data_IF_165537131732
#
_entry.id   IF_165537131732
#
_cell.length_a   1.000
_cell.length_b   1.000
_cell.length_c   1.000
_cell.angle_alpha   90.00
_cell.angle_beta   90.00
_cell.angle_gamma   90.00
#
_symmetry.space_group_name_H-M   'P 1'
#
loop_
_entity.id
_entity.type
_entity.pdbx_description
1 polymer ?
#
# COMPACT_ATOMS: atom_id res chain seq x y z
N UNK A 1 -2.48 9.25 -15.85
CA UNK A 1 -2.18 7.89 -15.77
C UNK A 1 -3.89 7.41 -15.67
N UNK A 2 -4.63 6.81 -16.43
CA UNK A 2 -6.30 6.93 -16.48
C UNK A 2 -5.98 4.86 -16.39
N UNK A 3 -6.14 4.78 -14.95
CA UNK A 3 -6.58 3.60 -13.95
C UNK A 3 -7.65 3.31 -13.45
N UNK A 4 -8.59 4.72 -13.56
CA UNK A 4 -9.57 5.12 -12.93
C UNK A 4 -11.08 4.39 -13.42
N UNK A 5 -10.82 3.97 -14.45
CA UNK A 5 -12.11 3.68 -15.38
C UNK A 5 -12.31 2.08 -15.51
N UNK A 6 -11.37 0.91 -15.03
CA UNK A 6 -12.00 -0.89 -15.15
C UNK A 6 -12.91 -0.80 -14.76
N UNK A 7 -14.23 -1.06 -16.07
CA UNK A 7 -15.19 -1.39 -15.45
C UNK A 7 -15.41 -3.11 -15.57
N UNK A 8 -16.35 -3.51 -14.35
CA UNK A 8 -16.23 -4.90 -13.93
C UNK A 8 -17.23 -5.54 -15.07
N UNK A 9 -17.19 -6.44 -15.82
CA UNK A 9 -17.91 -7.42 -16.83
C UNK A 9 -18.97 -8.12 -16.10
N UNK A 10 -18.95 -8.69 -14.92
CA UNK A 10 -19.67 -9.21 -13.95
C UNK A 10 -20.64 -8.33 -13.06
N UNK A 11 -20.66 -6.86 -12.52
CA UNK A 11 -21.77 -5.90 -11.92
C UNK A 11 -21.60 -4.78 -12.66
N UNK A 12 -20.78 -4.40 -14.10
CA UNK A 12 -21.03 -3.07 -14.75
C UNK A 12 -20.87 -1.84 -13.84
N UNK A 13 -20.33 -1.68 -12.30
CA UNK A 13 -19.76 -1.08 -11.77
C UNK A 13 -18.14 -0.85 -12.05
N UNK A 14 -17.84 0.12 -11.39
CA UNK A 14 -16.37 0.19 -11.43
C UNK A 14 -15.29 -0.23 -10.46
N UNK A 15 -14.71 -1.05 -10.71
CA UNK A 15 -13.46 -1.85 -10.01
C UNK A 15 -13.42 -1.13 -8.53
N UNK A 16 -12.85 0.25 -8.21
CA UNK A 16 -12.96 0.74 -7.32
C UNK A 16 -13.83 0.74 -6.37
N UNK A 17 -15.26 0.84 -6.50
CA UNK A 17 -15.96 0.40 -5.63
C UNK A 17 -16.41 -0.93 -4.55
N UNK A 18 -16.04 -1.59 -5.22
CA UNK A 18 -15.94 -3.72 -4.59
C UNK A 18 -17.50 -3.76 -4.42
N UNK A 19 -18.14 -3.60 -5.63
CA UNK A 19 -19.77 -4.05 -5.20
C UNK A 19 -19.64 -5.57 -5.41
N UNK A 20 -18.91 -6.59 -5.62
CA UNK A 20 -18.84 -7.95 -5.99
C UNK A 20 -17.74 -8.58 -5.82
N UNK A 21 -17.81 -9.88 -5.87
CA UNK A 21 -16.56 -10.90 -5.22
C UNK A 21 -15.58 -10.93 -5.95
N UNK A 22 -15.44 -10.17 -7.46
CA UNK A 22 -15.15 -10.10 -8.83
C UNK A 22 -14.33 -9.11 -8.27
N UNK A 23 -14.95 -7.41 -8.37
CA UNK A 23 -14.43 -6.53 -8.03
C UNK A 23 -13.70 -6.38 -6.63
N UNK A 24 -13.93 -7.04 -5.64
CA UNK A 24 -13.16 -7.19 -4.16
C UNK A 24 -11.86 -8.11 -4.20
N UNK A 25 -12.01 -9.63 -4.90
CA UNK A 25 -10.87 -9.96 -5.74
C UNK A 25 -9.50 -9.34 -6.28
N UNK A 26 -10.20 -8.40 -7.60
CA UNK A 26 -9.32 -7.31 -8.08
C UNK A 26 -8.61 -6.58 -7.61
N UNK A 27 -9.32 -6.02 -6.71
CA UNK A 27 -8.88 -4.48 -5.84
C UNK A 27 -7.97 -4.78 -4.80
N UNK A 28 -8.10 -5.98 -4.07
CA UNK A 28 -7.54 -6.66 -3.43
C UNK A 28 -5.98 -6.89 -4.28
N UNK A 29 -5.75 -7.65 -4.94
CA UNK A 29 -4.93 -7.61 -5.92
C UNK A 29 -4.15 -6.25 -6.12
N UNK A 30 -4.85 -5.38 -6.91
CA UNK A 30 -3.94 -4.39 -7.28
C UNK A 30 -3.44 -3.21 -5.84
N UNK A 31 -4.12 -3.81 -4.15
CA UNK A 31 -3.85 -3.00 -3.02
C UNK A 31 -2.60 -3.93 -2.74
N UNK A 32 -2.68 -5.09 -2.70
CA UNK A 32 -1.57 -5.58 -3.06
C UNK A 32 -0.20 -5.12 -3.55
N UNK A 33 -0.39 -5.17 -5.20
CA UNK A 33 0.89 -4.63 -6.29
C UNK A 33 1.25 -3.09 -6.02
N UNK A 34 0.32 -2.47 -5.46
CA UNK A 34 0.42 -1.11 -4.67
C UNK A 34 0.99 -1.15 -3.28
N UNK A 35 0.81 -2.26 -2.68
CA UNK A 35 1.71 -2.87 -1.53
C UNK A 35 3.34 -3.26 -1.43
N UNK A 36 3.61 -2.72 -2.91
CA UNK A 36 5.11 -2.29 -2.87
C UNK A 36 5.38 -1.43 -2.01
N UNK A 37 6.75 -1.55 -1.26
CA UNK A 37 7.13 -0.40 -0.05
C UNK A 37 7.07 0.68 -0.90
N UNK A 38 5.54 1.24 -0.04
CA UNK A 38 5.23 2.51 -0.46
C UNK A 38 6.56 3.49 -0.04
N UNK A 39 6.20 5.00 -0.35
CA UNK A 39 7.50 5.52 0.15
C UNK A 39 7.19 6.41 2.25
N UNK A 40 6.08 6.10 2.04
CA UNK A 40 5.73 6.01 3.78
C UNK A 40 6.49 5.23 4.65
N UNK A 41 6.39 4.17 3.92
CA UNK A 41 6.62 2.70 4.46
C UNK A 41 8.40 2.65 4.56
N UNK A 42 8.96 2.86 3.40
CA UNK A 42 10.56 3.75 3.19
C UNK A 42 10.96 4.71 4.13
N UNK A 43 10.10 5.23 4.44
CA UNK A 43 10.83 6.52 5.69
C UNK A 43 10.46 5.93 6.75
N UNK A 44 9.18 5.50 6.79
CA UNK A 44 9.07 4.73 8.84
C UNK A 44 9.90 3.84 8.79
N UNK A 45 10.53 2.96 7.78
CA UNK A 45 11.96 1.91 8.38
C UNK A 45 13.22 3.07 8.73
N UNK A 46 13.49 4.05 7.80
CA UNK A 46 14.72 4.80 7.91
C UNK A 46 14.48 5.37 9.44
N UNK A 47 13.38 6.17 9.66
CA UNK A 47 13.41 7.09 10.64
C UNK A 47 13.59 5.82 12.14
N UNK A 48 12.94 4.57 11.84
CA UNK A 48 13.04 3.70 13.04
C UNK A 48 14.52 3.36 13.20
N UNK A 49 15.46 3.07 11.80
CA UNK A 49 17.18 2.85 12.17
C UNK A 49 17.72 4.24 12.75
N UNK A 50 17.19 4.88 12.35
CA UNK A 50 18.04 6.74 13.02
C UNK A 50 17.85 6.68 14.48
N UNK A 51 16.78 6.37 14.78
CA UNK A 51 16.32 6.38 16.21
C UNK A 51 16.65 5.19 17.35
N UNK A 52 17.09 4.23 16.64
CA UNK A 52 17.76 3.01 16.89
C UNK A 52 19.13 3.18 17.33
N UNK A 53 19.68 3.93 16.18
CA UNK A 53 21.05 4.27 16.23
C UNK A 53 20.96 5.32 16.90
N UNK A 54 20.70 6.69 17.47
CA UNK A 54 20.27 7.95 18.27
C UNK A 54 21.08 7.42 19.45
N UNK A 55 19.52 6.39 19.85
CA UNK A 55 19.34 5.71 21.28
C UNK A 55 20.99 4.73 22.07
N UNK A 56 21.25 4.19 20.69
CA UNK A 56 22.35 3.36 20.93
C UNK A 56 23.87 3.91 21.21
N UNK A 57 23.65 5.09 20.80
CA UNK A 57 24.53 6.72 20.67
C UNK A 57 24.99 7.06 22.17
N UNK A 58 23.48 7.00 22.22
CA UNK A 58 23.32 7.86 23.80
C UNK A 58 23.39 7.14 24.96
N UNK A 59 23.46 5.61 24.93
CA UNK A 59 23.65 4.71 26.00
C UNK A 59 25.12 4.32 26.28
N UNK A 60 25.73 4.27 25.13
CA UNK A 60 26.97 4.54 25.12
C UNK A 60 28.14 4.74 26.09
N UNK A 61 27.80 6.29 25.11
CA UNK A 61 28.52 7.30 25.64
C UNK A 61 28.11 8.30 27.55
#
# INVERSE_FOLDING_TARGET
MCCEHLICANCAGPVSEGRCSVCRGQRAQMHHETGGLSFSAMVAVLLTLLIAVAFLTTTIH
#
